data_IF_257967988160
#
_entry.id   IF_257967988160
#
_cell.length_a   1.000
_cell.length_b   1.000
_cell.length_c   1.000
_cell.angle_alpha   90.00
_cell.angle_beta   90.00
_cell.angle_gamma   90.00
#
_symmetry.space_group_name_H-M   'P 1'
#
loop_
_entity.id
_entity.type
_entity.pdbx_description
1 polymer ?
#
# COMPACT_ATOMS: atom_id res chain seq x y z
N UNK A 1 -53.99 -29.50 54.66
CA UNK A 1 -55.01 -30.20 54.04
C UNK A 1 -55.20 -28.68 52.96
N UNK A 2 -55.15 -29.43 51.46
CA UNK A 2 -54.68 -28.43 50.46
C UNK A 2 -53.60 -27.72 49.55
N UNK A 3 -52.68 -28.03 48.83
CA UNK A 3 -53.22 -28.11 47.67
C UNK A 3 -52.85 -27.75 46.04
N UNK A 4 -52.29 -27.83 45.38
CA UNK A 4 -52.23 -27.73 44.05
C UNK A 4 -50.53 -28.03 43.38
N UNK A 5 -50.62 -28.79 42.34
CA UNK A 5 -49.94 -29.60 41.42
C UNK A 5 -49.23 -28.30 40.13
N UNK A 6 -48.35 -28.30 39.77
CA UNK A 6 -47.64 -28.04 38.70
C UNK A 6 -47.37 -29.17 38.37
N UNK A 7 -48.53 -28.76 36.75
CA UNK A 7 -48.17 -29.40 35.47
C UNK A 7 -47.10 -28.57 34.76
N UNK A 8 -45.89 -29.06 34.23
CA UNK A 8 -44.80 -28.19 33.39
C UNK A 8 -43.60 -28.89 32.52
N UNK A 9 -43.68 -28.96 32.06
CA UNK A 9 -43.14 -29.49 30.60
C UNK A 9 -41.24 -29.93 30.68
N UNK A 10 -41.09 -31.07 30.86
CA UNK A 10 -39.95 -31.81 30.11
C UNK A 10 -39.69 -30.94 28.61
N UNK A 11 -38.96 -30.33 29.01
CA UNK A 11 -37.78 -30.28 26.91
C UNK A 11 -36.66 -30.12 27.55
N UNK A 12 -35.78 -30.82 27.49
CA UNK A 12 -34.30 -31.03 27.09
C UNK A 12 -33.79 -30.73 25.98
N UNK A 13 -33.34 -29.17 25.73
CA UNK A 13 -32.60 -29.33 24.22
C UNK A 13 -30.85 -29.17 24.63
N UNK A 14 -30.10 -30.11 24.33
CA UNK A 14 -28.72 -30.55 24.52
C UNK A 14 -27.73 -29.29 24.26
N UNK A 15 -26.58 -28.96 24.60
CA UNK A 15 -25.66 -28.43 24.68
C UNK A 15 -25.03 -29.27 24.18
N UNK A 16 -24.25 -29.23 22.94
CA UNK A 16 -23.37 -29.45 22.29
C UNK A 16 -22.20 -28.71 21.73
N UNK A 17 -21.37 -28.31 22.89
CA UNK A 17 -20.45 -27.26 22.16
C UNK A 17 -19.58 -27.97 21.56
N UNK A 18 -19.51 -27.69 20.12
CA UNK A 18 -18.57 -28.14 19.22
C UNK A 18 -16.91 -26.97 19.22
N UNK A 19 -16.02 -27.22 19.87
CA UNK A 19 -14.93 -26.87 19.46
C UNK A 19 -14.08 -26.66 18.17
N UNK A 20 -14.22 -26.35 17.42
CA UNK A 20 -13.89 -26.08 16.04
C UNK A 20 -12.91 -24.68 15.56
N UNK A 21 -12.13 -24.33 16.49
CA UNK A 21 -11.08 -23.57 15.84
C UNK A 21 -10.77 -23.37 14.51
N UNK A 22 -11.42 -22.46 13.49
CA UNK A 22 -10.48 -21.90 12.69
C UNK A 22 -11.20 -20.13 12.56
N UNK A 23 -10.44 -19.42 13.77
CA UNK A 23 -10.34 -17.78 13.84
C UNK A 23 -9.29 -17.56 12.73
N UNK A 24 -9.94 -17.84 11.83
CA UNK A 24 -8.63 -16.67 10.73
C UNK A 24 -9.19 -15.61 10.98
N UNK A 25 -8.82 -14.53 11.70
CA UNK A 25 -8.98 -13.10 11.74
C UNK A 25 -8.44 -13.10 10.29
N UNK A 26 -9.40 -13.10 9.58
CA UNK A 26 -9.21 -12.15 7.88
C UNK A 26 -9.63 -11.00 9.03
N UNK A 27 -9.26 -10.01 9.35
CA UNK A 27 -9.39 -8.06 8.75
C UNK A 27 -9.21 -8.49 7.69
N UNK A 28 -10.26 -8.63 7.22
CA UNK A 28 -10.76 -8.37 5.30
C UNK A 28 -10.97 -6.93 5.26
N UNK A 29 -9.89 -6.32 5.24
CA UNK A 29 -10.41 -4.48 4.34
C UNK A 29 -11.53 -4.90 3.85
N UNK A 30 -12.50 -4.64 3.18
CA UNK A 30 -14.01 -4.40 2.61
C UNK A 30 -13.16 -4.85 1.05
N UNK A 31 -13.28 -5.65 0.96
CA UNK A 31 -13.20 -5.95 -0.52
C UNK A 31 -13.00 -5.36 -1.69
N UNK A 32 -11.58 -4.77 -1.68
CA UNK A 32 -11.49 -3.66 -2.95
C UNK A 32 -10.84 -2.41 -2.41
N UNK A 33 -10.62 -2.44 -1.03
CA UNK A 33 -9.71 -1.43 -0.67
C UNK A 33 -8.29 -1.80 -0.35
N UNK A 34 -7.31 -0.94 -0.95
CA UNK A 34 -5.48 -1.37 -1.11
C UNK A 34 -5.47 -1.12 0.59
N UNK A 35 -4.92 -1.82 0.90
CA UNK A 35 -3.76 -1.97 1.90
C UNK A 35 -2.26 -1.57 1.48
N UNK A 36 -2.04 -0.99 2.18
CA UNK A 36 -0.47 -0.18 2.19
C UNK A 36 -0.15 -0.25 3.20
N UNK A 37 1.10 -0.76 3.56
CA UNK A 37 2.05 -0.81 4.91
C UNK A 37 3.31 0.16 4.95
N UNK A 38 3.17 1.28 5.83
CA UNK A 38 4.07 2.14 6.04
C UNK A 38 5.32 1.74 7.09
N UNK A 39 6.33 1.75 6.13
CA UNK A 39 7.56 0.85 6.93
C UNK A 39 8.26 1.87 7.57
N UNK A 40 8.73 3.04 7.06
CA UNK A 40 9.36 4.16 7.93
C UNK A 40 9.16 5.34 7.20
N UNK A 41 9.39 6.36 7.94
CA UNK A 41 9.80 7.62 7.75
C UNK A 41 10.95 8.10 8.29
N UNK A 42 11.86 8.61 7.36
CA UNK A 42 13.23 8.84 7.27
C UNK A 42 13.24 10.59 7.57
N UNK A 43 14.35 11.09 8.10
CA UNK A 43 14.27 12.65 8.15
C UNK A 43 13.55 13.51 8.45
N UNK A 44 12.58 12.78 9.71
CA UNK A 44 12.21 13.63 10.78
C UNK A 44 12.33 13.50 12.24
N UNK A 45 12.51 14.05 13.04
CA UNK A 45 12.22 13.68 14.50
C UNK A 45 11.50 12.93 15.00
N UNK A 46 11.67 12.15 15.81
CA UNK A 46 10.36 10.83 16.39
C UNK A 46 8.80 11.64 16.60
N UNK A 47 8.92 13.20 17.35
CA UNK A 47 7.55 13.27 17.65
C UNK A 47 6.80 13.07 16.36
N UNK A 48 7.77 14.51 15.40
CA UNK A 48 7.05 14.96 14.21
C UNK A 48 6.68 13.94 13.76
N UNK A 49 7.35 12.61 13.21
CA UNK A 49 7.07 11.69 12.55
C UNK A 49 5.79 10.78 12.98
N UNK A 50 5.59 10.32 14.32
CA UNK A 50 4.31 9.98 15.17
C UNK A 50 3.72 10.70 14.42
N UNK A 51 3.33 12.16 15.01
CA UNK A 51 2.29 13.69 14.26
C UNK A 51 2.14 13.25 12.94
N UNK A 52 3.04 13.06 11.99
CA UNK A 52 2.48 12.82 10.42
C UNK A 52 2.21 11.23 10.21
N UNK A 53 2.53 10.68 10.98
CA UNK A 53 1.64 9.33 10.84
C UNK A 53 0.61 9.22 11.08
N UNK A 54 -0.41 10.15 12.12
CA UNK A 54 -1.77 9.94 12.66
C UNK A 54 -2.07 10.69 11.76
N UNK A 55 -1.51 11.90 10.97
CA UNK A 55 -2.46 12.72 9.72
C UNK A 55 -2.42 12.25 8.80
N UNK A 56 -1.09 11.15 8.08
CA UNK A 56 -1.43 10.16 6.75
C UNK A 56 -2.51 9.20 7.22
N UNK A 57 -2.67 8.54 8.12
CA UNK A 57 -3.64 7.50 8.78
C UNK A 57 -5.45 8.30 8.32
N UNK A 58 -5.33 9.48 8.87
CA UNK A 58 -6.46 10.24 8.43
C UNK A 58 -6.81 10.56 6.96
N UNK A 59 -5.59 11.51 6.79
CA UNK A 59 -5.54 11.16 4.66
C UNK A 59 -5.76 9.94 3.96
N UNK A 60 -5.49 8.93 4.19
CA UNK A 60 -5.63 7.55 3.91
C UNK A 60 -7.16 7.09 3.97
N UNK A 61 -7.66 6.94 5.26
CA UNK A 61 -9.20 7.06 5.42
C UNK A 61 -10.14 7.61 4.13
N UNK A 62 -9.65 8.61 4.17
CA UNK A 62 -10.65 9.64 2.88
C UNK A 62 -10.06 9.67 1.75
N UNK A 63 -9.09 8.71 1.69
CA UNK A 63 -9.27 8.46 0.21
C UNK A 63 -9.45 6.74 0.17
N UNK A 64 -10.16 6.04 1.11
CA UNK A 64 -9.97 4.75 0.95
C UNK A 64 -8.87 3.66 1.25
N UNK A 65 -7.81 4.15 1.68
CA UNK A 65 -6.65 3.69 1.35
C UNK A 65 -6.20 3.00 3.10
N UNK A 66 -6.00 1.81 3.09
CA UNK A 66 -6.02 0.99 4.61
C UNK A 66 -4.33 1.07 4.71
N UNK A 67 -4.19 2.02 5.28
CA UNK A 67 -2.61 2.39 5.88
C UNK A 67 -2.34 1.81 7.08
N UNK A 68 -1.45 0.23 7.08
CA UNK A 68 -1.25 -0.43 8.11
C UNK A 68 0.28 -0.26 8.30
N UNK A 69 0.66 -0.82 9.83
CA UNK A 69 2.05 -0.84 9.96
C UNK A 69 2.89 -1.85 9.30
N UNK A 70 4.16 -1.51 9.72
CA UNK A 70 4.97 -2.18 8.98
C UNK A 70 5.32 -3.89 9.06
N UNK A 71 4.82 -4.42 10.33
CA UNK A 71 4.64 -5.99 10.48
C UNK A 71 3.23 -6.20 9.76
N UNK A 72 2.27 -5.33 9.33
CA UNK A 72 1.14 -5.85 8.29
C UNK A 72 1.48 -6.55 7.44
N UNK A 73 -0.06 -7.24 6.73
CA UNK A 73 0.42 -7.83 5.25
C UNK A 73 -0.14 -6.88 4.47
N UNK A 74 0.45 -6.11 3.34
CA UNK A 74 -0.03 -5.21 2.94
C UNK A 74 0.97 -6.08 1.27
N UNK A 75 -0.16 -5.30 0.02
CA UNK A 75 0.48 -5.11 -0.93
C UNK A 75 1.62 -4.64 -1.48
N UNK A 76 1.43 -3.33 -0.83
CA UNK A 76 2.72 -2.63 -1.14
C UNK A 76 3.27 -2.25 -0.05
N UNK A 77 4.07 -1.98 -0.02
CA UNK A 77 5.05 -1.27 1.36
C UNK A 77 5.86 -0.05 1.09
N UNK A 78 5.48 1.21 1.79
CA UNK A 78 6.18 2.44 1.53
C UNK A 78 7.21 2.56 2.36
N UNK A 79 7.98 3.51 2.05
CA UNK A 79 9.58 4.40 2.40
C UNK A 79 9.19 5.54 2.30
N UNK A 80 8.99 6.44 3.73
CA UNK A 80 9.06 7.66 3.14
C UNK A 80 10.46 8.65 3.95
N UNK A 81 10.82 9.66 3.15
CA UNK A 81 12.31 10.16 3.01
C UNK A 81 11.71 12.01 3.17
N UNK A 82 11.69 12.51 4.20
CA UNK A 82 11.28 14.21 4.00
C UNK A 82 13.02 15.05 4.28
N UNK A 83 12.53 16.38 3.93
CA UNK A 83 13.71 17.63 3.76
C UNK A 83 13.04 18.30 3.76
N UNK A 84 13.83 19.71 4.02
CA UNK A 84 13.28 20.87 3.48
C UNK A 84 14.07 21.79 3.06
N UNK A 85 13.29 22.17 1.74
CA UNK A 85 13.85 22.68 0.47
C UNK A 85 13.64 24.31 0.83
N UNK A 86 14.19 25.26 0.53
CA UNK A 86 14.05 26.40 0.49
C UNK A 86 14.09 26.78 -1.50
N UNK A 87 13.49 27.13 -1.92
CA UNK A 87 13.52 27.76 -2.97
C UNK A 87 12.98 28.96 -3.75
N UNK A 88 13.59 30.16 -4.72
CA UNK A 88 12.74 31.27 -4.44
C UNK A 88 12.38 32.18 -3.33
N UNK A 89 13.49 31.98 -1.98
CA UNK A 89 12.77 32.59 -0.67
C UNK A 89 11.79 31.65 -0.04
N UNK A 90 10.94 31.15 -0.53
CA UNK A 90 10.00 29.91 -0.03
C UNK A 90 10.72 28.64 0.68
N UNK A 91 10.33 28.11 2.18
CA UNK A 91 10.89 27.39 2.64
C UNK A 91 9.56 26.07 2.74
N UNK A 92 10.26 25.18 1.62
CA UNK A 92 9.01 23.60 1.65
C UNK A 92 9.31 22.85 2.43
N UNK A 93 8.50 21.37 2.07
CA UNK A 93 8.89 20.52 3.07
C UNK A 93 8.91 19.43 1.67
N UNK A 94 10.03 19.08 0.97
CA UNK A 94 10.17 17.95 -0.17
C UNK A 94 10.30 17.10 0.73
N UNK A 95 9.57 15.72 -0.35
CA UNK A 95 8.98 14.40 0.35
C UNK A 95 9.30 13.70 -0.88
N UNK A 96 9.38 12.35 -0.09
CA UNK A 96 9.72 11.23 -1.67
C UNK A 96 9.22 10.19 -0.44
N UNK A 97 8.31 9.15 -1.19
CA UNK A 97 7.84 7.94 -1.05
C UNK A 97 7.98 6.95 -2.22
N UNK A 98 8.86 6.25 -1.82
CA UNK A 98 9.32 5.01 -2.57
C UNK A 98 8.94 3.72 -1.62
N UNK A 99 7.66 3.05 -3.07
CA UNK A 99 6.57 2.18 -3.02
C UNK A 99 7.14 0.85 -3.85
N UNK A 100 7.13 -0.26 -2.95
CA UNK A 100 7.63 -1.69 -3.35
C UNK A 100 6.70 -2.77 -3.17
N UNK A 101 6.86 -3.16 -3.82
CA UNK A 101 5.76 -4.80 -4.36
C UNK A 101 6.01 -5.72 -3.80
N UNK A 102 5.32 -6.88 -3.47
CA UNK A 102 5.40 -8.12 -2.78
C UNK A 102 6.90 -8.33 -2.98
N UNK A 103 7.66 -8.65 -4.63
CA UNK A 103 8.98 -9.17 -4.54
C UNK A 103 9.72 -8.27 -3.77
N UNK A 104 9.69 -7.07 -3.33
CA UNK A 104 10.44 -6.09 -2.20
C UNK A 104 11.06 -5.44 -4.09
N UNK A 105 10.69 -5.22 -5.00
CA UNK A 105 11.08 -4.56 -6.07
C UNK A 105 10.67 -2.94 -5.65
N UNK A 106 10.96 -2.12 -6.15
CA UNK A 106 10.59 -0.60 -5.93
C UNK A 106 9.97 -0.59 -7.16
N UNK A 107 8.16 -0.37 -6.84
CA UNK A 107 7.04 -0.20 -8.64
C UNK A 107 7.58 1.49 -8.70
N UNK A 108 7.84 2.13 -8.01
CA UNK A 108 7.51 3.34 -8.20
C UNK A 108 8.36 4.39 -7.21
N UNK A 109 8.77 5.41 -7.42
CA UNK A 109 9.14 6.66 -6.75
C UNK A 109 7.99 7.52 -6.95
N UNK A 110 7.09 8.27 -5.93
CA UNK A 110 6.83 9.16 -5.65
C UNK A 110 7.18 10.53 -5.17
N UNK A 111 7.18 11.86 -5.63
CA UNK A 111 8.46 12.89 -5.06
C UNK A 111 7.20 14.13 -5.45
N UNK A 112 7.34 14.74 -4.27
CA UNK A 112 6.74 16.35 -4.41
C UNK A 112 7.34 17.09 -3.27
N UNK A 113 6.18 18.45 -3.54
CA UNK A 113 7.12 18.79 -2.31
C UNK A 113 5.39 19.60 -1.39
N UNK A 114 5.26 20.22 -0.14
CA UNK A 114 4.00 20.58 0.68
C UNK A 114 4.57 22.02 1.46
N UNK A 115 4.10 23.00 0.95
CA UNK A 115 4.16 24.40 1.68
C UNK A 115 4.11 24.05 2.94
N UNK A 116 5.62 24.94 3.75
CA UNK A 116 5.29 24.53 4.88
C UNK A 116 5.53 26.08 5.65
N UNK A 117 4.89 26.59 6.58
CA UNK A 117 5.46 28.10 7.21
C UNK A 117 6.70 27.84 8.06
N UNK A 118 7.37 26.74 8.09
CA UNK A 118 8.57 26.05 9.08
C UNK A 118 9.78 26.31 8.31
N UNK A 119 10.95 26.62 8.86
CA UNK A 119 12.23 26.69 8.82
C UNK A 119 13.14 25.23 9.10
N UNK A 120 12.25 23.98 9.15
CA UNK A 120 13.04 22.93 9.49
C UNK A 120 11.77 22.03 9.49
N UNK A 121 12.10 20.76 9.41
CA UNK A 121 11.13 19.49 9.55
C UNK A 121 10.40 19.56 11.18
N UNK A 122 11.83 19.75 12.04
CA UNK A 122 11.14 19.73 13.51
C UNK A 122 10.26 20.87 14.07
N UNK A 123 9.84 21.99 13.19
CA UNK A 123 9.09 22.79 13.70
C UNK A 123 7.61 22.55 12.61
N UNK A 124 7.13 21.96 12.32
CA UNK A 124 6.14 21.76 11.24
C UNK A 124 4.91 21.70 12.76
N UNK A 125 4.35 22.39 12.66
CA UNK A 125 2.67 22.48 13.18
C UNK A 125 1.60 21.49 12.44
N UNK A 126 0.87 21.04 13.57
CA UNK A 126 -0.34 19.95 12.79
C UNK A 126 -0.90 20.63 11.83
N UNK A 127 -1.11 22.18 11.15
CA UNK A 127 -1.49 22.08 10.00
C UNK A 127 -0.92 21.94 8.52
N UNK A 128 0.41 22.21 8.82
CA UNK A 128 1.56 22.33 7.63
C UNK A 128 1.59 20.19 7.74
N UNK A 129 1.55 19.62 8.74
CA UNK A 129 2.02 18.12 8.78
C UNK A 129 0.35 17.41 7.64
N UNK A 130 -1.12 18.05 7.92
CA UNK A 130 -2.34 17.95 7.49
C UNK A 130 -2.10 18.35 5.99
N UNK A 131 -1.59 19.29 5.80
CA UNK A 131 -1.41 19.20 4.24
C UNK A 131 -0.01 18.26 3.58
N UNK A 132 1.16 17.98 4.00
CA UNK A 132 1.91 17.52 3.87
C UNK A 132 1.25 15.70 3.64
N UNK A 133 0.24 15.15 4.87
CA UNK A 133 -0.33 13.80 4.64
C UNK A 133 -1.21 14.21 3.61
N UNK A 134 -2.14 15.07 3.41
CA UNK A 134 -3.08 15.39 2.31
C UNK A 134 -2.17 14.96 0.81
N UNK A 135 -1.41 15.90 0.74
CA UNK A 135 -0.61 16.15 -0.83
C UNK A 135 -0.12 14.14 -0.69
N UNK A 136 0.69 13.76 0.31
CA UNK A 136 1.33 12.72 -0.01
C UNK A 136 0.41 11.72 -0.44
N UNK A 137 -0.71 11.36 0.23
CA UNK A 137 -1.95 10.22 0.03
C UNK A 137 -2.78 10.61 -1.30
N UNK A 138 -2.57 11.91 -1.41
CA UNK A 138 -3.00 11.91 -3.47
C UNK A 138 -2.07 11.48 -4.20
N UNK A 139 -0.81 11.10 -4.13
CA UNK A 139 0.45 10.63 -5.18
C UNK A 139 0.06 9.26 -4.72
N UNK A 140 -0.15 8.24 -3.55
CA UNK A 140 -0.01 7.23 -3.45
C UNK A 140 -1.55 6.35 -3.67
N UNK A 141 -2.82 7.54 -3.74
CA UNK A 141 -4.07 6.87 -3.66
C UNK A 141 -4.04 6.80 -5.54
N UNK A 142 -3.39 7.77 -6.20
CA UNK A 142 -3.26 7.91 -7.67
C UNK A 142 -2.39 6.54 -8.31
N UNK A 143 -1.29 6.89 -7.88
CA UNK A 143 -0.48 5.59 -8.49
C UNK A 143 -1.31 4.17 -7.86
N UNK A 144 -2.20 3.63 -6.76
CA UNK A 144 -2.56 2.63 -6.45
C UNK A 144 -3.61 2.48 -7.60
N UNK A 145 -4.32 3.70 -8.06
CA UNK A 145 -5.36 3.22 -9.04
C UNK A 145 -5.22 3.04 -10.25
N UNK A 146 -3.70 3.68 -10.93
CA UNK A 146 -2.98 3.58 -11.50
C UNK A 146 -3.02 1.87 -12.07
N UNK A 147 -2.08 1.38 -10.67
CA UNK A 147 -1.71 -0.11 -10.72
C UNK A 147 -2.58 -1.21 -10.94
N UNK A 148 -3.66 -0.86 -10.40
CA UNK A 148 -4.91 -1.38 -11.02
C UNK A 148 -5.15 -2.01 -12.19
N UNK A 149 -5.42 -0.90 -12.84
CA UNK A 149 -5.39 -0.86 -14.22
C UNK A 149 -4.77 -1.71 -14.91
N UNK A 150 -3.30 -1.55 -15.17
CA UNK A 150 -2.33 -2.39 -15.63
C UNK A 150 -2.33 -3.81 -15.76
N UNK A 151 -3.02 -3.87 -14.32
CA UNK A 151 -3.33 -5.56 -13.88
C UNK A 151 -3.88 -6.39 -14.71
N UNK A 152 -5.51 -5.82 -15.66
CA UNK A 152 -6.66 -5.63 -15.97
C UNK A 152 -5.79 -6.04 -17.51
N UNK A 153 -5.30 -5.10 -18.02
CA UNK A 153 -5.22 -4.94 -19.18
C UNK A 153 -3.98 -5.92 -19.93
N UNK A 154 -3.35 -6.94 -19.27
CA UNK A 154 -2.86 -7.97 -19.56
C UNK A 154 -3.79 -8.83 -19.99
N UNK A 155 -4.51 -8.98 -20.76
CA UNK A 155 -5.02 -10.20 -21.80
C UNK A 155 -3.98 -10.70 -22.76
N UNK A 156 -3.29 -11.77 -22.39
CA UNK A 156 -2.61 -12.00 -23.78
C UNK A 156 -3.50 -12.13 -25.18
N UNK A 157 -3.08 -11.16 -25.79
CA UNK A 157 -2.82 -11.22 -27.28
C UNK A 157 -2.45 -11.55 -27.74
N UNK A 158 -2.92 -13.13 -28.09
CA UNK A 158 -2.10 -14.00 -28.98
C UNK A 158 -1.19 -13.44 -30.03
N UNK A 159 -0.27 -13.33 -31.08
CA UNK A 159 -0.34 -13.05 -31.86
C UNK A 159 0.23 -14.57 -32.69
N UNK A 160 -0.90 -14.81 -32.95
CA UNK A 160 -1.29 -16.12 -33.74
C UNK A 160 -0.83 -15.54 -35.20
N UNK A 161 0.37 -15.79 -35.70
CA UNK A 161 0.74 -15.48 -36.94
C UNK A 161 2.32 -16.44 -37.37
N UNK A 162 2.55 -17.48 -38.37
CA UNK A 162 3.32 -18.64 -38.01
C UNK A 162 5.01 -18.31 -38.27
N UNK A 163 5.50 -18.55 -37.82
CA UNK A 163 7.18 -19.45 -38.25
C UNK A 163 7.36 -19.12 -39.60
N UNK A 164 8.58 -18.00 -39.89
CA UNK A 164 8.95 -18.10 -41.39
C UNK A 164 10.40 -18.78 -40.99
N UNK A 165 11.06 -20.09 -40.93
CA UNK A 165 12.13 -20.48 -40.93
C UNK A 165 12.88 -19.92 -42.25
N UNK A 166 13.78 -19.49 -41.98
CA UNK A 166 14.97 -19.10 -43.46
C UNK A 166 16.21 -18.31 -42.79
N UNK A 167 17.09 -18.72 -42.25
CA UNK A 167 18.46 -19.33 -43.23
C UNK A 167 19.53 -18.75 -42.54
N UNK A 168 20.44 -19.31 -41.82
CA UNK A 168 21.35 -18.50 -41.05
C UNK A 168 22.83 -19.03 -42.37
N UNK A 169 22.95 -17.56 -42.70
CA UNK A 169 24.15 -17.11 -43.57
C UNK A 169 25.21 -18.05 -43.01
N UNK A 170 25.89 -18.92 -43.11
CA UNK A 170 27.14 -19.64 -43.14
C UNK A 170 28.22 -19.21 -43.86
N UNK A 171 28.71 -17.97 -44.04
CA UNK A 171 29.42 -17.95 -44.84
C UNK A 171 30.80 -18.18 -44.58
N UNK A 172 31.62 -19.56 -44.93
CA UNK A 172 32.62 -19.74 -44.56
C UNK A 172 34.01 -19.47 -45.93
N UNK A 173 35.32 -19.52 -45.69
CA UNK A 173 35.82 -19.23 -46.66
C UNK A 173 36.64 -20.04 -47.19
N UNK A 174 37.14 -21.24 -48.36
CA UNK A 174 37.91 -21.74 -48.62
C UNK A 174 39.37 -20.97 -48.30
N UNK A 175 40.10 -21.84 -48.08
CA UNK A 175 41.37 -21.36 -48.46
C UNK A 175 42.12 -22.09 -49.58
N UNK A 176 43.72 -20.94 -49.41
CA UNK A 176 44.03 -21.18 -51.00
C UNK A 176 44.43 -22.50 -51.49
N UNK A 177 44.53 -22.74 -52.83
CA UNK A 177 45.82 -23.20 -53.60
C UNK A 177 45.61 -23.21 -54.96
N UNK A 178 46.70 -21.76 -55.48
CA UNK A 178 47.97 -22.36 -56.51
C UNK A 178 48.35 -20.77 -56.67
#
# INVERSE_FOLDING_TARGET
MAGMKHAGRLAAMVVTAALGACQGSFSGSPQGVPVVALESIDGAPTPIRTALVDELTSAATDRKVDLVGASAEARYRVRGYLSTSTEDGETKVAYVWDVFDSQKRRAKRLAGSSPAPASSISSLDKAALAKLAQASMDEIAEFLTASKSETVSETPATPEAPIQTAEVSGEEPPVAMQ
#
